data_IF_530128971447
#
_entry.id   IF_530128971447
#
_cell.length_a   1.000
_cell.length_b   1.000
_cell.length_c   1.000
_cell.angle_alpha   90.00
_cell.angle_beta   90.00
_cell.angle_gamma   90.00
#
_symmetry.space_group_name_H-M   'P 1'
#
loop_
_entity.id
_entity.type
_entity.pdbx_description
1 polymer ?
#
# COMPACT_ATOMS: atom_id res chain seq x y z
N UNK A 1 -31.84 25.47 43.70
CA UNK A 1 -31.88 24.93 45.14
C UNK A 1 -32.22 23.27 45.43
N UNK A 2 -31.54 22.91 46.21
CA UNK A 2 -31.41 21.53 46.93
C UNK A 2 -32.92 21.37 47.55
N UNK A 3 -33.32 20.46 47.74
CA UNK A 3 -32.86 19.08 48.78
C UNK A 3 -33.79 18.40 48.59
N UNK A 4 -33.76 16.66 48.84
CA UNK A 4 -33.62 15.69 49.99
C UNK A 4 -35.18 15.49 50.40
N UNK A 5 -35.41 14.04 50.93
CA UNK A 5 -34.69 12.69 50.70
C UNK A 5 -35.63 11.47 51.68
N UNK A 6 -35.22 10.51 51.41
CA UNK A 6 -35.58 9.40 52.29
C UNK A 6 -36.62 8.82 52.29
N UNK A 7 -37.19 7.36 52.45
CA UNK A 7 -37.08 6.67 53.57
C UNK A 7 -37.49 4.90 53.09
N UNK A 8 -36.83 3.87 53.23
CA UNK A 8 -37.08 2.80 53.34
C UNK A 8 -37.43 1.96 54.40
N UNK A 9 -38.47 0.75 55.00
CA UNK A 9 -38.08 0.28 55.35
C UNK A 9 -38.30 -1.34 54.98
N UNK A 10 -37.48 -2.54 55.87
CA UNK A 10 -37.35 -3.58 55.26
C UNK A 10 -38.66 -4.83 55.55
N UNK A 11 -38.30 -6.48 54.85
CA UNK A 11 -37.64 -7.33 55.33
C UNK A 11 -39.14 -8.06 55.93
N UNK A 12 -39.19 -9.44 55.88
CA UNK A 12 -38.60 -10.77 55.78
C UNK A 12 -40.03 -11.45 54.95
N UNK A 13 -39.11 -12.61 54.44
CA UNK A 13 -39.08 -14.38 54.87
C UNK A 13 -40.11 -14.78 54.78
N UNK A 14 -41.01 -15.69 54.21
CA UNK A 14 -40.59 -17.21 54.22
C UNK A 14 -41.37 -18.17 52.99
N UNK A 15 -41.06 -19.71 52.97
CA UNK A 15 -41.61 -20.61 52.46
C UNK A 15 -42.19 -20.58 51.13
N UNK A 16 -42.41 -22.15 50.68
CA UNK A 16 -41.49 -23.46 50.76
C UNK A 16 -42.38 -23.98 49.57
N UNK A 17 -41.63 -24.98 48.93
CA UNK A 17 -41.91 -25.99 47.83
C UNK A 17 -40.54 -26.39 47.03
N UNK A 18 -40.17 -27.46 48.00
CA UNK A 18 -38.78 -28.70 47.37
C UNK A 18 -38.98 -29.47 45.59
N UNK A 19 -37.90 -29.99 45.79
CA UNK A 19 -37.42 -30.56 44.18
C UNK A 19 -38.01 -32.06 44.46
N UNK A 20 -37.98 -32.63 43.45
CA UNK A 20 -36.62 -33.66 43.16
C UNK A 20 -36.23 -33.82 41.60
N UNK A 21 -34.80 -33.40 41.86
CA UNK A 21 -33.43 -34.09 41.37
C UNK A 21 -33.68 -35.44 40.35
N UNK A 22 -33.07 -34.93 39.06
CA UNK A 22 -32.91 -36.32 38.02
C UNK A 22 -31.42 -35.96 37.44
N UNK A 23 -30.46 -36.24 37.95
CA UNK A 23 -29.32 -36.46 37.90
C UNK A 23 -28.53 -36.96 36.12
N UNK A 24 -27.88 -36.17 35.61
CA UNK A 24 -26.55 -36.73 35.15
C UNK A 24 -25.62 -35.57 34.59
N UNK A 25 -24.57 -35.65 35.06
CA UNK A 25 -23.04 -35.91 34.51
C UNK A 25 -22.98 -35.18 33.18
N UNK A 26 -22.61 -34.26 33.46
CA UNK A 26 -21.05 -33.22 33.32
C UNK A 26 -20.55 -33.50 31.81
N UNK A 27 -20.30 -33.05 31.16
CA UNK A 27 -18.88 -32.58 30.21
C UNK A 27 -19.04 -30.77 30.64
N UNK A 28 -18.53 -29.70 31.27
CA UNK A 28 -18.16 -28.40 31.43
C UNK A 28 -16.83 -28.78 30.70
N UNK A 29 -16.67 -28.22 29.57
CA UNK A 29 -15.79 -28.66 28.65
C UNK A 29 -15.02 -26.68 29.41
N UNK A 30 -13.93 -27.40 30.54
CA UNK A 30 -13.41 -26.36 30.85
C UNK A 30 -12.32 -25.85 29.74
N UNK A 31 -12.73 -24.86 29.14
CA UNK A 31 -11.74 -24.08 28.16
C UNK A 31 -10.46 -23.65 29.30
N UNK A 32 -9.22 -23.82 29.57
CA UNK A 32 -8.22 -23.49 30.14
C UNK A 32 -8.38 -21.71 29.73
N UNK A 33 -8.33 -21.16 30.68
CA UNK A 33 -7.80 -20.06 30.71
C UNK A 33 -6.94 -19.70 30.14
N UNK A 34 -6.62 -19.54 28.93
CA UNK A 34 -5.45 -19.12 28.45
C UNK A 34 -4.18 -18.37 28.83
N UNK A 35 -3.25 -18.46 29.74
CA UNK A 35 -2.52 -17.59 30.21
C UNK A 35 -2.59 -16.61 29.25
N UNK A 36 -1.90 -15.37 30.52
CA UNK A 36 -2.21 -14.01 29.77
C UNK A 36 -1.05 -13.78 28.80
N UNK A 37 0.30 -14.93 28.89
CA UNK A 37 1.36 -14.76 27.87
C UNK A 37 0.71 -15.86 26.54
N UNK A 38 0.52 -16.56 26.74
CA UNK A 38 -0.23 -17.43 25.15
C UNK A 38 -1.28 -16.74 24.86
N UNK A 39 -1.45 -15.58 24.90
CA UNK A 39 -2.53 -14.18 24.67
C UNK A 39 -1.77 -13.36 24.06
N UNK A 40 -0.55 -12.88 24.27
CA UNK A 40 0.16 -12.19 23.67
C UNK A 40 0.98 -13.12 23.02
N UNK A 41 1.19 -14.28 22.93
CA UNK A 41 1.57 -14.39 21.73
C UNK A 41 1.01 -14.81 20.49
N UNK A 42 0.08 -15.28 21.07
CA UNK A 42 -0.79 -14.93 19.79
C UNK A 42 -1.58 -13.79 19.10
N UNK A 43 -1.43 -13.02 19.51
CA UNK A 43 -1.58 -11.44 19.11
C UNK A 43 -0.47 -11.20 18.33
N UNK A 44 0.59 -11.48 18.95
CA UNK A 44 2.49 -11.49 18.39
C UNK A 44 2.38 -12.23 16.95
N UNK A 45 1.70 -13.29 17.22
CA UNK A 45 1.69 -14.54 15.85
C UNK A 45 0.77 -13.65 14.76
N UNK A 46 -0.42 -13.83 15.24
CA UNK A 46 -1.37 -12.96 14.24
C UNK A 46 -0.62 -11.44 13.95
N UNK A 47 -0.30 -10.68 14.64
CA UNK A 47 0.47 -9.30 13.91
C UNK A 47 1.46 -9.97 13.03
N UNK A 48 2.40 -11.25 13.31
CA UNK A 48 3.57 -11.56 12.32
C UNK A 48 3.15 -11.86 11.41
N UNK A 49 2.22 -12.32 11.36
CA UNK A 49 1.73 -12.86 10.15
C UNK A 49 0.68 -12.17 9.17
N UNK A 50 -0.01 -11.27 9.81
CA UNK A 50 -1.11 -9.83 8.81
C UNK A 50 0.64 -9.01 8.24
N UNK A 51 1.56 -9.15 9.01
CA UNK A 51 2.98 -8.15 8.64
C UNK A 51 3.75 -9.00 7.51
N UNK A 52 3.68 -10.21 7.45
CA UNK A 52 3.80 -11.16 6.08
C UNK A 52 3.06 -10.93 5.50
N UNK A 53 2.14 -10.97 5.63
CA UNK A 53 1.15 -11.42 4.24
C UNK A 53 0.87 -9.73 3.39
N UNK A 54 1.40 -8.72 3.92
CA UNK A 54 1.34 -7.60 3.25
C UNK A 54 2.74 -7.38 2.14
N UNK A 55 3.93 -8.21 2.81
CA UNK A 55 4.71 -8.09 2.30
C UNK A 55 4.49 -8.88 1.06
N UNK A 56 3.97 -10.01 0.75
CA UNK A 56 3.40 -10.77 -0.16
C UNK A 56 2.52 -9.96 -0.79
N UNK A 57 1.73 -9.26 -0.71
CA UNK A 57 0.81 -8.26 -1.47
C UNK A 57 1.57 -7.64 -2.13
N UNK A 58 2.66 -7.14 -1.69
CA UNK A 58 3.43 -6.15 -2.57
C UNK A 58 3.82 -7.17 -3.66
N UNK A 59 4.44 -8.34 -3.33
CA UNK A 59 4.91 -9.47 -4.47
C UNK A 59 4.04 -9.27 -5.81
N UNK A 60 2.72 -9.60 -4.95
CA UNK A 60 1.61 -10.14 -5.68
C UNK A 60 1.32 -9.35 -7.11
N UNK A 61 1.27 -7.79 -6.44
CA UNK A 61 1.61 -6.32 -7.17
C UNK A 61 2.05 -5.75 -7.71
N UNK A 62 3.45 -6.86 -7.82
CA UNK A 62 4.80 -6.13 -9.00
C UNK A 62 4.50 -5.85 -10.07
N UNK A 63 3.22 -6.13 -10.80
CA UNK A 63 3.36 -5.16 -12.43
C UNK A 63 1.76 -5.02 -12.30
N UNK A 64 1.83 -4.78 -11.22
CA UNK A 64 0.80 -2.73 -11.07
C UNK A 64 1.33 -2.06 -10.56
N UNK A 65 1.61 -0.75 -11.46
CA UNK A 65 1.62 0.30 -11.47
C UNK A 65 0.60 1.60 -11.41
N UNK A 66 -0.45 1.10 -10.75
CA UNK A 66 -1.21 2.10 -10.84
C UNK A 66 -1.62 1.64 -8.97
N UNK A 67 -2.57 2.90 -8.91
CA UNK A 67 -3.09 2.72 -7.71
C UNK A 67 -1.49 3.11 -6.37
N UNK A 68 -2.09 2.85 -5.28
CA UNK A 68 -1.35 3.70 -3.90
C UNK A 68 -0.94 2.60 -2.71
N UNK A 69 0.01 2.45 -2.36
CA UNK A 69 0.47 2.08 -1.26
C UNK A 69 0.65 2.03 -0.22
N UNK A 70 0.16 1.57 0.96
CA UNK A 70 0.49 2.08 2.15
C UNK A 70 1.65 2.19 3.18
N UNK A 71 2.10 2.68 4.03
CA UNK A 71 3.36 2.71 4.10
C UNK A 71 3.96 1.23 5.29
N UNK A 72 2.66 0.48 5.52
CA UNK A 72 3.30 -0.52 6.05
C UNK A 72 3.60 -1.51 5.37
N UNK A 73 2.87 -1.76 3.97
CA UNK A 73 2.76 -2.74 2.54
C UNK A 73 4.37 -2.22 2.20
N UNK A 74 4.58 -1.25 2.39
CA UNK A 74 6.26 -0.37 1.27
C UNK A 74 7.59 -1.16 2.64
N UNK A 75 7.22 -0.87 3.84
CA UNK A 75 8.79 -0.82 4.64
C UNK A 75 8.70 -2.58 5.02
N UNK A 76 7.76 -3.18 5.01
CA UNK A 76 7.85 -4.70 4.74
C UNK A 76 7.92 -5.52 4.40
N UNK A 77 7.69 -4.50 2.69
CA UNK A 77 8.27 -5.28 1.74
C UNK A 77 10.21 -4.94 1.59
N UNK A 78 9.96 -3.84 1.67
CA UNK A 78 11.66 -3.34 2.04
C UNK A 78 12.49 -4.42 2.88
N UNK A 79 12.04 -4.06 4.06
CA UNK A 79 12.72 -5.19 5.62
C UNK A 79 12.72 -6.40 4.98
N UNK A 80 11.72 -7.17 3.93
CA UNK A 80 11.84 -8.65 3.70
C UNK A 80 12.92 -9.05 2.44
N UNK A 81 13.14 -7.66 1.58
CA UNK A 81 13.65 -7.88 0.70
C UNK A 81 15.07 -7.35 1.25
N UNK A 82 15.61 -6.54 2.30
CA UNK A 82 17.16 -6.61 3.37
C UNK A 82 17.27 -7.85 3.46
N UNK A 83 16.35 -8.39 4.10
CA UNK A 83 16.46 -9.44 4.85
C UNK A 83 17.29 -10.70 4.13
N UNK A 84 16.33 -10.94 3.00
CA UNK A 84 16.71 -12.04 1.89
C UNK A 84 17.99 -11.44 0.80
N UNK A 85 18.07 -10.02 0.85
CA UNK A 85 19.50 -9.67 0.46
C UNK A 85 20.98 -10.14 1.46
N UNK A 86 20.66 -10.13 3.28
CA UNK A 86 21.63 -10.51 3.67
C UNK A 86 21.74 -12.04 3.61
N UNK A 87 20.73 -12.54 3.82
CA UNK A 87 20.73 -14.21 3.29
C UNK A 87 21.15 -14.50 2.17
N UNK A 88 20.93 -14.17 0.83
CA UNK A 88 21.89 -14.20 -0.08
C UNK A 88 23.61 -13.66 -0.13
N UNK A 89 23.86 -12.74 0.47
CA UNK A 89 24.94 -12.51 0.10
C UNK A 89 26.00 -13.48 1.22
N UNK A 90 25.03 -13.42 2.60
CA UNK A 90 26.24 -14.35 3.62
C UNK A 90 26.25 -15.78 2.57
N UNK A 91 25.03 -16.60 2.39
CA UNK A 91 25.23 -17.89 1.58
C UNK A 91 26.53 -18.06 0.31
N UNK A 92 26.29 -16.49 -0.96
CA UNK A 92 27.63 -16.10 -1.80
C UNK A 92 29.05 -16.21 -1.14
N UNK A 93 28.95 -15.56 0.13
CA UNK A 93 30.22 -15.57 0.66
C UNK A 93 30.95 -16.56 1.23
N UNK A 94 29.86 -17.43 1.78
CA UNK A 94 30.05 -18.75 2.35
C UNK A 94 30.31 -19.86 1.19
N UNK A 95 29.92 -19.97 -0.30
CA UNK A 95 30.04 -21.00 -1.10
C UNK A 95 30.92 -20.90 -2.24
N UNK A 96 31.20 -19.02 -2.93
CA UNK A 96 32.08 -18.54 -3.54
C UNK A 96 33.37 -17.91 -2.75
N UNK A 97 33.31 -17.68 -1.97
CA UNK A 97 33.98 -17.07 -0.91
C UNK A 97 33.85 -15.36 -1.32
N UNK A 98 34.38 -14.93 -0.23
CA UNK A 98 33.86 -13.26 -0.25
C UNK A 98 34.28 -12.17 -1.95
N UNK A 99 35.10 -12.65 -2.33
CA UNK A 99 35.18 -12.35 -4.24
C UNK A 99 35.12 -12.95 -4.69
N UNK A 100 34.08 -14.19 -4.86
CA UNK A 100 33.39 -14.52 -5.44
C UNK A 100 32.86 -14.27 -6.45
N UNK A 101 31.67 -14.27 -7.20
CA UNK A 101 30.90 -14.29 -8.04
C UNK A 101 29.43 -14.70 -7.32
N UNK A 102 28.75 -13.41 -7.08
CA UNK A 102 28.03 -13.57 -6.11
C UNK A 102 26.51 -13.79 -7.11
N UNK A 103 26.40 -15.22 -7.24
CA UNK A 103 25.12 -15.53 -8.59
C UNK A 103 23.98 -15.34 -7.60
N UNK A 104 23.37 -16.11 -6.61
CA UNK A 104 22.65 -15.74 -5.66
C UNK A 104 22.03 -14.02 -5.49
N UNK A 105 23.05 -13.57 -4.96
CA UNK A 105 22.59 -11.91 -4.45
C UNK A 105 22.04 -11.14 -6.33
N UNK A 106 22.62 -12.00 -7.32
CA UNK A 106 22.64 -11.23 -8.40
C UNK A 106 20.80 -11.66 -9.55
N UNK A 107 20.76 -12.97 -9.11
CA UNK A 107 19.69 -13.75 -8.86
C UNK A 107 17.82 -12.54 -8.06
N UNK A 108 18.52 -12.76 -6.88
CA UNK A 108 17.75 -12.04 -5.83
C UNK A 108 17.08 -10.82 -6.39
N UNK A 109 18.12 -9.80 -6.80
CA UNK A 109 18.10 -8.66 -7.33
C UNK A 109 17.29 -8.53 -8.77
N UNK A 110 17.47 -9.75 -9.79
CA UNK A 110 16.56 -9.50 -10.81
C UNK A 110 15.56 -9.83 -10.40
N UNK A 111 14.86 -10.39 -9.62
CA UNK A 111 13.74 -10.99 -9.11
C UNK A 111 12.86 -9.56 -8.38
N UNK A 112 13.57 -9.04 -7.93
CA UNK A 112 12.69 -8.55 -6.73
C UNK A 112 12.74 -6.73 -7.41
N UNK A 113 14.06 -6.48 -8.47
CA UNK A 113 14.00 -5.25 -9.10
C UNK A 113 12.70 -4.55 -9.72
N UNK A 114 11.49 -5.16 -10.45
CA UNK A 114 10.32 -5.21 -10.61
C UNK A 114 9.38 -4.71 -9.37
N UNK A 115 8.84 -5.55 -8.81
CA UNK A 115 8.56 -5.47 -7.10
C UNK A 115 8.85 -4.26 -6.61
N UNK A 116 9.78 -3.96 -6.07
CA UNK A 116 10.86 -2.96 -5.73
C UNK A 116 10.46 -1.31 -6.17
N UNK A 117 10.71 -1.29 -7.37
CA UNK A 117 10.15 -0.58 -8.33
C UNK A 117 8.67 -0.40 -8.21
N UNK A 118 7.86 -0.92 -8.57
CA UNK A 118 6.55 -0.96 -8.59
C UNK A 118 5.32 -0.54 -6.96
N UNK A 119 6.28 -1.11 -5.95
CA UNK A 119 5.84 -0.88 -4.80
C UNK A 119 6.44 0.28 -4.07
N UNK A 120 7.54 1.61 -4.78
CA UNK A 120 8.09 2.56 -4.69
C UNK A 120 7.53 3.77 -5.56
N UNK A 121 7.00 3.04 -6.64
CA UNK A 121 6.30 4.16 -7.05
C UNK A 121 4.45 4.27 -6.92
N UNK A 122 3.75 3.31 -6.28
CA UNK A 122 2.67 3.32 -6.05
C UNK A 122 2.31 4.22 -4.40
N UNK A 123 4.03 3.86 -3.47
CA UNK A 123 4.03 4.83 -1.89
C UNK A 123 4.42 6.68 -2.70
N UNK A 124 5.33 6.90 -3.81
CA UNK A 124 5.48 7.79 -4.53
C UNK A 124 3.81 8.43 -5.08
N UNK A 125 3.14 8.23 -5.15
CA UNK A 125 1.80 8.17 -5.96
C UNK A 125 0.78 8.86 -4.42
N UNK A 126 0.72 7.92 -3.32
CA UNK A 126 0.43 7.90 -2.25
C UNK A 126 0.69 9.41 -1.71
N UNK A 127 1.62 10.04 -2.04
CA UNK A 127 2.15 11.94 -1.81
C UNK A 127 1.81 12.92 -3.39
N UNK A 128 0.87 12.18 -4.31
CA UNK A 128 0.98 12.88 -5.45
C UNK A 128 2.12 13.08 -6.44
N UNK A 129 3.38 12.60 -5.87
CA UNK A 129 3.94 12.72 -6.95
C UNK A 129 4.69 12.03 -8.10
N UNK A 130 4.99 12.58 -8.89
CA UNK A 130 5.51 11.44 -9.93
C UNK A 130 6.49 10.82 -9.96
N UNK A 131 6.34 9.45 -10.17
CA UNK A 131 7.00 8.20 -10.53
C UNK A 131 8.64 8.47 -11.18
N UNK A 132 8.51 9.49 -12.06
CA UNK A 132 9.34 9.60 -12.94
C UNK A 132 10.77 9.85 -11.79
N UNK A 133 10.30 10.71 -10.91
CA UNK A 133 11.87 10.72 -9.94
C UNK A 133 12.74 9.36 -9.35
N UNK A 134 12.50 8.38 -9.74
CA UNK A 134 12.62 7.25 -9.06
C UNK A 134 13.87 6.60 -10.31
N UNK A 135 12.77 7.13 -11.93
CA UNK A 135 14.03 6.37 -12.78
C UNK A 135 15.11 7.38 -12.89
N UNK A 136 15.06 8.70 -12.52
CA UNK A 136 16.11 9.99 -12.45
C UNK A 136 16.94 9.20 -11.77
N UNK A 137 16.37 8.98 -10.08
CA UNK A 137 17.47 8.28 -9.27
C UNK A 137 18.30 7.42 -9.54
N UNK A 138 17.85 6.38 -9.77
CA UNK A 138 18.64 4.89 -10.12
C UNK A 138 18.89 5.19 -11.18
N UNK A 139 19.01 5.88 -12.57
CA UNK A 139 20.01 6.11 -13.84
C UNK A 139 20.93 7.13 -13.52
N UNK A 140 20.74 8.30 -12.34
CA UNK A 140 22.23 8.17 -11.63
C UNK A 140 23.00 7.74 -10.69
N UNK A 141 22.30 6.59 -9.94
CA UNK A 141 23.21 6.07 -9.28
C UNK A 141 23.86 4.85 -10.46
N UNK A 142 23.40 4.15 -11.39
CA UNK A 142 24.00 3.23 -12.07
C UNK A 142 24.92 4.47 -13.01
N UNK A 143 24.58 5.15 -13.42
CA UNK A 143 25.63 5.58 -14.21
C UNK A 143 26.64 5.93 -13.22
N UNK A 144 26.87 6.49 -11.51
CA UNK A 144 27.75 6.90 -10.96
C UNK A 144 28.21 5.58 -10.66
N UNK A 145 28.06 4.72 -10.53
CA UNK A 145 28.77 3.13 -10.34
C UNK A 145 29.17 2.67 -11.31
N UNK A 146 28.53 3.10 -12.65
CA UNK A 146 29.62 2.56 -13.78
C UNK A 146 30.63 3.27 -14.03
N UNK A 147 30.50 4.65 -13.69
CA UNK A 147 31.83 5.65 -13.80
C UNK A 147 32.92 5.30 -12.95
N UNK A 148 32.23 5.25 -11.72
CA UNK A 148 33.45 4.42 -10.77
C UNK A 148 34.42 3.45 -11.12
N UNK A 149 33.62 2.26 -12.07
CA UNK A 149 34.27 0.83 -11.99
C UNK A 149 35.15 1.56 -13.52
N UNK A 150 34.63 1.96 -13.93
CA UNK A 150 35.57 2.46 -15.21
C UNK A 150 36.38 3.20 -14.85
N UNK A 151 36.62 4.54 -14.12
CA UNK A 151 37.53 5.10 -13.02
C UNK A 151 38.75 4.17 -12.78
N UNK A 152 38.09 3.66 -11.30
CA UNK A 152 39.09 2.87 -10.89
C UNK A 152 40.01 1.49 -11.66
N UNK A 153 39.21 1.01 -12.74
CA UNK A 153 40.36 0.26 -13.39
C UNK A 153 41.61 0.77 -14.22
N UNK A 154 41.18 2.46 -14.99
CA UNK A 154 41.73 2.67 -15.05
C UNK A 154 42.78 4.16 -14.56
N UNK A 155 43.44 3.09 -13.37
CA UNK A 155 44.29 4.11 -12.05
C UNK A 155 43.97 5.41 -12.06
N UNK A 156 42.62 5.41 -10.56
CA UNK A 156 42.61 6.68 -9.70
C UNK A 156 43.60 7.48 -9.54
N UNK A 157 44.87 7.52 -9.70
CA UNK A 157 45.84 8.03 -9.08
C UNK A 157 46.30 8.71 -9.95
N UNK A 158 46.44 8.57 -11.29
CA UNK A 158 46.80 9.75 -12.29
C UNK A 158 45.77 10.45 -13.10
N UNK A 159 44.76 10.55 -12.33
CA UNK A 159 43.99 11.62 -13.10
C UNK A 159 43.80 13.01 -11.83
N UNK A 160 44.05 13.86 -12.56
CA UNK A 160 43.99 15.27 -11.81
C UNK A 160 43.49 15.29 -10.68
N UNK A 161 43.74 16.65 -9.68
CA UNK A 161 42.66 16.54 -8.53
C UNK A 161 40.74 17.45 -9.14
N UNK A 162 41.42 18.09 -10.23
CA UNK A 162 40.04 18.54 -10.89
C UNK A 162 38.61 17.35 -10.84
N UNK A 163 39.31 16.00 -11.69
CA UNK A 163 38.47 14.69 -11.76
C UNK A 163 37.81 14.40 -10.18
N UNK A 164 38.88 14.19 -9.65
CA UNK A 164 38.39 14.14 -7.97
C UNK A 164 37.31 14.83 -7.11
N UNK A 165 37.78 16.02 -7.36
CA UNK A 165 36.22 16.90 -6.69
C UNK A 165 35.29 16.67 -7.74
N UNK A 166 35.69 16.95 -8.57
CA UNK A 166 34.08 16.63 -9.93
C UNK A 166 33.04 15.31 -8.81
N UNK A 167 33.88 13.87 -8.88
CA UNK A 167 33.63 12.90 -8.08
C UNK A 167 32.76 12.82 -6.79
N UNK A 168 33.50 13.52 -5.91
CA UNK A 168 33.42 14.01 -4.73
C UNK A 168 31.64 14.75 -5.04
N UNK A 169 31.32 15.70 -5.81
CA UNK A 169 30.67 16.40 -5.92
C UNK A 169 29.41 15.61 -6.94
N UNK A 170 29.16 14.57 -7.28
CA UNK A 170 28.57 13.73 -7.60
C UNK A 170 28.21 12.80 -6.81
N UNK A 171 28.96 12.56 -6.31
CA UNK A 171 28.83 11.27 -5.24
C UNK A 171 28.12 12.16 -3.84
N UNK A 172 28.58 13.35 -3.13
CA UNK A 172 27.57 13.89 -2.66
C UNK A 172 25.98 14.30 -2.81
N UNK A 173 25.71 14.79 -4.24
CA UNK A 173 24.46 14.78 -5.26
C UNK A 173 23.77 13.60 -5.03
N UNK A 174 23.98 12.63 -5.47
CA UNK A 174 23.10 11.37 -5.18
C UNK A 174 23.00 10.77 -3.96
N UNK A 175 23.81 10.99 -2.98
CA UNK A 175 23.58 10.78 -1.29
C UNK A 175 22.80 11.66 -0.88
N UNK A 176 22.59 13.15 -1.69
CA UNK A 176 21.34 14.37 -1.50
C UNK A 176 19.96 13.51 -1.89
N UNK A 177 19.95 13.32 -3.06
CA UNK A 177 18.89 12.48 -3.74
C UNK A 177 18.16 11.30 -2.94
N UNK A 178 19.51 10.67 -2.53
CA UNK A 178 18.57 9.49 -1.95
C UNK A 178 18.61 9.69 -0.54
N UNK A 179 18.65 11.04 0.35
CA UNK A 179 18.21 10.96 1.24
C UNK A 179 17.05 11.40 0.99
N UNK A 180 16.72 12.77 0.09
CA UNK A 180 15.35 13.05 -0.38
C UNK A 180 14.16 12.33 -0.51
N UNK A 181 14.65 10.90 -1.35
CA UNK A 181 13.64 10.15 -1.65
C UNK A 181 13.38 9.45 -0.39
N UNK A 182 14.28 9.04 0.34
CA UNK A 182 14.11 8.73 1.90
C UNK A 182 13.19 9.26 2.35
N UNK A 183 13.56 10.39 2.63
CA UNK A 183 12.56 11.55 3.19
C UNK A 183 10.75 11.21 2.80
N UNK A 184 11.04 11.26 1.49
CA UNK A 184 9.98 11.38 0.79
C UNK A 184 8.75 9.80 0.72
N UNK A 185 9.84 8.93 1.13
CA UNK A 185 9.04 7.49 1.17
C UNK A 185 8.58 7.28 2.90
N UNK A 186 9.49 7.61 3.71
CA UNK A 186 8.89 7.96 5.25
C UNK A 186 7.69 8.96 5.75
N UNK A 187 7.58 10.03 4.50
CA UNK A 187 6.52 11.07 5.09
C UNK A 187 4.72 10.56 5.15
N UNK A 188 4.45 11.58 5.84
CA UNK A 188 2.74 11.17 5.52
C UNK A 188 1.47 10.72 4.20
N UNK A 189 1.29 9.79 3.87
CA UNK A 189 0.46 9.37 2.78
C UNK A 189 -0.62 10.95 2.98
N UNK A 190 -1.54 11.11 1.60
CA UNK A 190 -2.51 11.97 1.38
C UNK A 190 -4.00 11.21 2.12
N UNK A 191 -4.54 12.52 3.01
CA UNK A 191 -5.42 11.25 3.86
C UNK A 191 -6.84 11.33 2.91
N UNK A 192 -6.77 12.30 1.61
CA UNK A 192 -8.25 12.09 1.03
C UNK A 192 -7.58 11.12 -0.28
N UNK A 193 -8.66 11.45 -1.35
CA UNK A 193 -8.74 10.59 -2.26
C UNK A 193 -7.92 11.63 -3.36
N UNK A 194 -6.82 11.10 -4.01
CA UNK A 194 -5.82 11.75 -4.74
C UNK A 194 -6.31 10.99 -6.63
N UNK A 195 -4.77 11.60 -7.10
CA UNK A 195 -5.42 11.30 -8.45
C UNK A 195 -5.30 10.18 -9.31
N UNK A 196 -3.91 9.10 -8.24
CA UNK A 196 -4.24 7.69 -8.38
C UNK A 196 -4.91 6.71 -7.51
N UNK A 197 -5.95 7.55 -6.92
CA UNK A 197 -7.39 6.49 -6.06
C UNK A 197 -7.15 7.34 -4.55
N UNK A 198 -8.40 6.38 -4.35
CA UNK A 198 -8.58 6.19 -2.76
C UNK A 198 -7.30 5.72 -1.41
N UNK A 199 -7.14 6.72 -0.55
CA UNK A 199 -6.26 6.12 0.15
C UNK A 199 -6.48 4.04 0.64
N UNK A 200 -4.61 4.18 0.66
CA UNK A 200 -4.74 2.45 0.60
C UNK A 200 -5.12 2.04 2.26
N UNK A 201 -6.05 0.69 2.12
CA UNK A 201 -6.43 0.34 3.24
C UNK A 201 -5.02 -0.65 3.75
N UNK A 202 -5.19 -0.64 5.23
CA UNK A 202 -4.06 -1.45 5.79
C UNK A 202 -4.62 -2.93 5.79
N UNK A 203 -5.48 -3.66 5.55
CA UNK A 203 -6.10 -4.78 5.48
C UNK A 203 -5.73 -5.53 4.45
N UNK A 204 -5.05 -6.74 4.69
CA UNK A 204 -5.18 -7.64 3.61
C UNK A 204 -6.09 -8.39 2.39
N UNK A 205 -5.70 -7.49 1.17
CA UNK A 205 -6.59 -7.80 -0.12
C UNK A 205 -6.80 -9.60 0.26
N UNK A 206 -8.33 -9.67 -0.04
CA UNK A 206 -8.90 -11.22 0.28
C UNK A 206 -8.82 -11.61 -1.33
N UNK A 207 -8.64 -10.44 -2.15
CA UNK A 207 -9.32 -11.24 -3.79
C UNK A 207 -7.68 -11.39 -4.81
N UNK A 208 -8.15 -12.44 -5.38
CA UNK A 208 -7.30 -12.65 -6.41
C UNK A 208 -6.45 -11.07 -7.75
N UNK A 209 -5.29 -11.71 -8.38
CA UNK A 209 -4.61 -10.55 -9.06
C UNK A 209 -5.66 -10.63 -10.12
N UNK A 210 -6.31 -9.58 -10.20
CA UNK A 210 -7.35 -9.23 -11.60
C UNK A 210 -6.61 -8.39 -12.62
N UNK A 211 -5.35 -9.21 -13.08
CA UNK A 211 -4.67 -8.35 -14.86
C UNK A 211 -5.65 -8.03 -15.17
N UNK A 212 -7.25 -7.72 -15.27
CA UNK A 212 -7.93 -6.99 -16.41
C UNK A 212 -8.46 -5.53 -15.62
N UNK A 213 -8.13 -5.03 -14.45
CA UNK A 213 -8.61 -4.24 -14.13
C UNK A 213 -8.33 -3.05 -14.06
N UNK A 214 -7.18 -2.72 -14.89
CA UNK A 214 -7.00 -1.38 -15.66
C UNK A 214 -8.36 -0.86 -16.30
N UNK A 215 -9.35 -1.48 -16.33
CA UNK A 215 -10.69 -1.37 -17.11
C UNK A 215 -11.93 -0.72 -15.64
N UNK A 216 -11.59 -0.76 -14.85
CA UNK A 216 -12.42 -1.10 -13.88
C UNK A 216 -12.66 0.46 -13.07
N UNK A 217 -11.77 0.89 -13.13
CA UNK A 217 -11.59 2.56 -13.00
C UNK A 217 -12.60 3.84 -13.97
N UNK A 218 -12.58 2.83 -15.39
CA UNK A 218 -13.06 3.09 -16.29
C UNK A 218 -14.47 2.62 -15.97
N UNK A 219 -14.71 1.48 -15.99
CA UNK A 219 -16.31 0.93 -15.56
C UNK A 219 -16.72 1.79 -14.56
N UNK A 220 -16.14 2.03 -13.56
CA UNK A 220 -16.73 2.97 -12.27
C UNK A 220 -17.30 4.24 -12.95
N UNK A 221 -16.31 4.59 -13.41
CA UNK A 221 -16.44 6.35 -13.49
C UNK A 221 -17.41 6.50 -15.16
N UNK A 222 -17.46 4.93 -16.18
CA UNK A 222 -18.65 5.01 -16.82
C UNK A 222 -19.83 4.69 -16.38
N UNK A 223 -19.91 3.46 -15.18
CA UNK A 223 -21.07 2.90 -14.38
C UNK A 223 -21.61 4.86 -13.62
N UNK A 224 -20.67 5.22 -13.19
CA UNK A 224 -21.30 6.92 -12.53
C UNK A 224 -21.77 7.93 -13.68
N UNK A 225 -20.87 7.58 -14.90
CA UNK A 225 -21.70 8.48 -16.33
C UNK A 225 -22.97 7.64 -16.35
N UNK A 226 -22.71 6.58 -16.40
CA UNK A 226 -24.18 5.67 -17.20
C UNK A 226 -25.55 6.08 -16.39
N UNK A 227 -25.31 6.58 -15.21
CA UNK A 227 -26.08 6.74 -14.20
C UNK A 227 -26.63 7.97 -13.90
N UNK A 228 -26.65 8.69 -14.64
CA UNK A 228 -27.00 10.02 -14.74
C UNK A 228 -29.05 9.99 -15.33
N UNK A 229 -29.50 9.91 -14.29
CA UNK A 229 -31.16 10.11 -14.26
C UNK A 229 -31.33 10.92 -15.28
N UNK A 230 -32.31 10.61 -16.42
CA UNK A 230 -32.81 10.66 -17.41
C UNK A 230 -32.84 12.66 -17.38
N UNK A 231 -33.35 13.10 -16.24
CA UNK A 231 -33.62 14.45 -16.15
C UNK A 231 -32.35 14.97 -16.08
N UNK A 232 -31.36 14.78 -15.07
CA UNK A 232 -30.22 15.31 -15.33
C UNK A 232 -29.21 15.70 -16.70
N UNK A 233 -29.38 14.77 -17.74
CA UNK A 233 -29.56 14.47 -18.74
C UNK A 233 -29.78 16.01 -19.88
N UNK A 234 -31.32 15.87 -19.31
CA UNK A 234 -32.35 17.32 -19.71
C UNK A 234 -31.74 18.53 -19.96
N UNK A 235 -31.11 18.77 -18.11
CA UNK A 235 -30.89 19.62 -18.19
C UNK A 235 -29.51 20.31 -18.64
N UNK A 236 -28.60 19.46 -18.43
CA UNK A 236 -27.81 19.63 -19.69
C UNK A 236 -27.69 19.77 -21.32
N UNK A 237 -28.24 18.96 -21.46
CA UNK A 237 -28.81 19.44 -23.11
C UNK A 237 -29.53 20.92 -23.17
N UNK A 238 -30.08 21.37 -22.31
CA UNK A 238 -31.08 22.49 -22.65
C UNK A 238 -29.60 23.61 -22.16
N UNK A 239 -28.63 23.53 -21.02
CA UNK A 239 -27.76 24.54 -20.54
C UNK A 239 -27.05 23.99 -22.22
N UNK A 240 -26.26 23.50 -23.07
CA UNK A 240 -25.55 23.47 -24.73
C UNK A 240 -26.57 23.95 -25.16
N UNK A 241 -27.79 23.84 -25.33
CA UNK A 241 -28.63 25.00 -26.59
C UNK A 241 -28.57 26.25 -26.40
N UNK A 242 -28.88 26.90 -24.93
CA UNK A 242 -28.33 28.13 -24.32
C UNK A 242 -27.44 28.54 -24.56
N UNK A 243 -25.85 27.79 -24.50
CA UNK A 243 -24.72 28.37 -25.01
C UNK A 243 -24.90 28.13 -26.70
N UNK A 244 -25.26 27.95 -27.28
CA UNK A 244 -25.90 27.77 -28.85
C UNK A 244 -24.49 27.13 -29.14
N UNK A 245 -24.34 25.74 -29.01
CA UNK A 245 -23.63 24.83 -29.41
C UNK A 245 -24.36 23.56 -30.14
N UNK A 246 -25.83 23.85 -29.74
CA UNK A 246 -26.78 22.64 -30.01
C UNK A 246 -27.95 23.63 -30.81
N UNK A 247 -28.31 23.08 -32.14
CA UNK A 247 -29.85 23.56 -32.51
C UNK A 247 -31.09 23.10 -32.35
N UNK A 248 -32.12 23.68 -32.23
CA UNK A 248 -33.37 23.40 -31.44
C UNK A 248 -33.83 22.52 -32.30
N UNK A 249 -33.44 21.92 -33.18
CA UNK A 249 -33.80 20.64 -33.98
C UNK A 249 -33.56 19.40 -33.26
N UNK A 250 -31.95 19.18 -32.99
CA UNK A 250 -31.09 18.49 -32.27
C UNK A 250 -31.50 18.04 -31.00
N UNK A 251 -31.81 19.15 -30.38
CA UNK A 251 -32.29 19.35 -28.68
C UNK A 251 -33.52 18.74 -28.74
N UNK A 252 -34.35 19.12 -29.41
CA UNK A 252 -35.53 18.38 -29.25
C UNK A 252 -36.05 16.67 -29.96
N UNK A 253 -35.19 16.20 -31.06
CA UNK A 253 -34.42 14.87 -31.00
C UNK A 253 -34.16 14.27 -29.80
N UNK A 254 -32.99 14.89 -29.06
CA UNK A 254 -32.22 14.16 -28.41
C UNK A 254 -33.39 13.85 -27.04
N UNK A 255 -33.68 15.24 -26.52
CA UNK A 255 -34.72 15.06 -25.56
C UNK A 255 -35.60 13.88 -25.59
N UNK A 256 -36.44 13.81 -26.77
CA UNK A 256 -37.78 13.46 -27.29
C UNK A 256 -36.83 11.21 -27.01
N UNK A 257 -35.55 11.15 -27.50
CA UNK A 257 -35.28 9.73 -27.31
C UNK A 257 -34.80 9.30 -25.50
N UNK A 258 -34.48 10.66 -24.93
CA UNK A 258 -34.20 10.33 -23.38
C UNK A 258 -36.22 10.07 -22.59
N UNK A 259 -36.62 11.17 -23.02
CA UNK A 259 -37.98 11.06 -22.55
C UNK A 259 -38.47 9.23 -22.37
N UNK A 260 -38.41 8.67 -23.72
CA UNK A 260 -38.52 7.04 -23.92
C UNK A 260 -38.18 6.25 -22.96
N UNK A 261 -37.09 6.62 -22.64
CA UNK A 261 -36.37 5.52 -21.38
C UNK A 261 -36.56 6.12 -19.65
N UNK A 262 -37.56 7.06 -19.68
CA UNK A 262 -38.23 6.91 -18.66
C UNK A 262 -39.45 6.41 -18.03
#
# INVERSE_FOLDING_TARGET
>A
MRSRGGIMPGRLVSSTTATPCASRRGHSLFYPSSSSLGQHAKRACLLVQGKIMLAFNALRRAFDFRGRSSRAEYWQFVGCAALAGIATMTFDATVFGWYGTPVLSLLLLTVLLIPAYSVTMRRLHDRDHSAWIIVVVWALNFLGTFLMKFYSQNQFTAIGPIARFAWFAITGLQLGLACYMLFQLTQAGAKEDNRFGPPPSDEPIEGGINFGEAGGLAKGVMAKVSGQDPLAQIERLAKLRDEGVLTGEEFDAQKASLLKRL
#
